data_IF_070295393153
#
_entry.id   IF_070295393153
#
_cell.length_a   1.000
_cell.length_b   1.000
_cell.length_c   1.000
_cell.angle_alpha   90.00
_cell.angle_beta   90.00
_cell.angle_gamma   90.00
#
_symmetry.space_group_name_H-M   'P 1'
#
loop_
_entity.id
_entity.type
_entity.pdbx_description
1 polymer ?
#
# COMPACT_ATOMS: atom_id res chain seq x y z
N UNK A 1 -5.14 14.58 -2.79
CA UNK A 1 -4.82 13.81 -1.47
C UNK A 1 -3.77 12.58 -2.05
N UNK A 2 -2.82 12.41 -1.98
CA UNK A 2 -1.80 11.47 -2.23
C UNK A 2 -1.51 10.31 -1.17
N UNK A 3 -1.67 9.05 -1.61
CA UNK A 3 -1.35 7.68 -1.39
C UNK A 3 -0.48 7.64 -0.62
N UNK A 4 0.23 7.89 0.43
CA UNK A 4 1.78 7.71 -0.03
C UNK A 4 2.19 6.09 1.50
N UNK A 5 1.34 5.74 2.20
CA UNK A 5 1.27 4.64 3.06
C UNK A 5 -0.31 3.66 2.65
N UNK A 6 -0.48 2.22 3.08
CA UNK A 6 -1.16 1.75 3.08
C UNK A 6 -2.52 1.99 3.70
N UNK A 7 -1.91 2.49 5.24
CA UNK A 7 -3.14 3.30 6.25
C UNK A 7 -3.91 4.81 5.32
N UNK A 8 -3.55 5.34 4.27
CA UNK A 8 -3.77 6.45 3.72
C UNK A 8 -4.94 5.33 2.66
N UNK A 9 -4.58 4.22 1.80
CA UNK A 9 -5.28 3.82 1.18
C UNK A 9 -6.36 3.38 2.08
N UNK A 10 -6.07 2.86 3.28
CA UNK A 10 -7.33 2.03 3.59
C UNK A 10 -8.59 3.51 4.34
N UNK A 11 -7.78 4.55 4.36
CA UNK A 11 -8.40 5.70 4.85
C UNK A 11 -9.63 6.18 3.81
N UNK A 12 -9.05 5.96 2.71
CA UNK A 12 -10.27 6.37 1.85
C UNK A 12 -11.58 6.04 1.82
N UNK A 13 -11.63 4.62 2.40
CA UNK A 13 -12.97 4.46 3.26
C UNK A 13 -13.08 5.01 4.16
N UNK A 14 -14.39 5.31 4.37
CA UNK A 14 -15.34 5.98 5.70
C UNK A 14 -15.50 5.67 6.72
N UNK A 15 -15.01 3.98 6.75
CA UNK A 15 -15.30 2.67 7.88
C UNK A 15 -14.26 1.97 7.12
N UNK A 16 -13.12 1.31 8.13
CA UNK A 16 -12.35 0.14 8.00
C UNK A 16 -13.50 -0.79 7.94
N UNK A 17 -14.60 -1.39 8.45
CA UNK A 17 -15.33 -2.38 7.90
C UNK A 17 -16.11 -2.30 7.22
N UNK A 18 -16.24 -1.18 6.16
CA UNK A 18 -16.73 -1.21 4.78
C UNK A 18 -15.54 -1.51 4.04
N UNK A 19 -14.71 -1.90 4.14
CA UNK A 19 -13.44 -2.19 2.70
C UNK A 19 -13.48 -3.81 3.25
N UNK A 20 -13.39 -4.20 4.90
CA UNK A 20 -13.47 -5.33 5.57
C UNK A 20 -14.88 -6.26 4.75
N UNK A 21 -15.84 -5.83 5.12
CA UNK A 21 -17.10 -6.21 3.91
C UNK A 21 -16.53 -6.58 2.55
N UNK A 22 -16.41 -5.27 1.82
CA UNK A 22 -16.22 -5.49 0.07
C UNK A 22 -15.26 -6.30 0.07
N UNK A 23 -14.21 -6.54 0.32
CA UNK A 23 -13.11 -7.67 0.47
C UNK A 23 -12.85 -8.97 1.41
N UNK A 24 -13.86 -9.11 2.11
CA UNK A 24 -15.01 -10.51 2.38
C UNK A 24 -13.34 -10.68 3.81
N UNK A 25 -13.04 -9.61 5.04
CA UNK A 25 -12.14 -10.52 5.53
C UNK A 25 -12.62 -9.42 6.79
N UNK A 26 -12.23 -9.42 7.94
CA UNK A 26 -12.79 -8.75 9.51
C UNK A 26 -12.10 -7.70 9.55
N UNK A 27 -12.72 -7.16 10.06
CA UNK A 27 -12.49 -5.76 10.21
C UNK A 27 -10.95 -5.26 10.85
N UNK A 28 -10.73 -6.32 11.81
CA UNK A 28 -9.43 -6.04 12.95
C UNK A 28 -8.70 -6.84 11.68
N UNK A 29 -8.42 -7.58 10.56
CA UNK A 29 -7.21 -7.96 9.63
C UNK A 29 -7.04 -6.87 9.03
N UNK A 30 -7.90 -5.88 8.66
CA UNK A 30 -8.54 -4.60 8.01
C UNK A 30 -7.16 -3.54 8.79
N UNK A 31 -7.59 -3.58 10.42
CA UNK A 31 -7.20 -2.60 11.21
C UNK A 31 -5.71 -3.03 11.14
N UNK A 32 -5.20 -4.22 11.09
CA UNK A 32 -3.96 -4.85 11.05
C UNK A 32 -2.69 -4.58 10.21
N UNK A 33 -3.42 -4.01 8.63
CA UNK A 33 -2.84 -3.50 7.30
C UNK A 33 -2.49 -2.10 7.83
N UNK A 34 -3.75 -2.03 8.15
CA UNK A 34 -3.08 -0.01 8.71
C UNK A 34 -1.86 0.19 9.27
N UNK A 35 -1.84 -0.84 10.44
CA UNK A 35 -1.15 -0.98 11.41
C UNK A 35 0.92 -1.10 11.05
N UNK A 36 0.71 -2.81 10.41
CA UNK A 36 1.66 -2.96 9.65
C UNK A 36 1.90 -2.16 8.72
N UNK A 37 1.30 -1.16 7.53
CA UNK A 37 1.51 -0.80 6.77
C UNK A 37 1.70 -2.07 5.47
N UNK A 38 1.17 -2.79 5.39
CA UNK A 38 1.39 -4.18 4.81
C UNK A 38 0.13 -4.69 4.48
N UNK A 39 -0.08 -4.80 3.04
CA UNK A 39 -1.81 -5.88 2.57
C UNK A 39 -0.93 -7.15 2.07
N UNK A 40 -1.35 -8.01 2.69
CA UNK A 40 -1.13 -9.69 2.05
C UNK A 40 -1.34 -10.03 0.20
N UNK A 41 -0.08 -10.27 -0.39
CA UNK A 41 -0.25 -10.27 -1.52
C UNK A 41 -2.14 -11.05 -2.40
N UNK A 42 -2.19 -12.06 -1.46
CA UNK A 42 -3.70 -12.49 -2.00
C UNK A 42 -4.47 -11.54 -1.22
N UNK A 43 -4.85 -10.56 -1.57
CA UNK A 43 -5.95 -9.44 -0.85
C UNK A 43 -5.47 -8.69 -2.49
N UNK A 44 -4.35 -8.34 -2.71
CA UNK A 44 -4.56 -7.25 -3.60
C UNK A 44 -5.49 -7.21 -4.66
N UNK A 45 -5.97 -8.58 -5.36
CA UNK A 45 -6.72 -8.19 -6.01
C UNK A 45 -8.00 -7.68 -5.83
N UNK A 46 -8.33 -7.83 -5.02
CA UNK A 46 -9.70 -7.41 -3.97
C UNK A 46 -9.43 -6.40 -3.61
N UNK A 47 -8.92 -5.30 -3.09
CA UNK A 47 -7.93 -4.39 -2.83
C UNK A 47 -8.70 -3.17 -3.99
N UNK A 48 -7.82 -3.83 -5.12
CA UNK A 48 -8.11 -2.78 -6.46
C UNK A 48 -8.94 -3.09 -6.76
N UNK A 49 -9.89 -3.95 -7.02
CA UNK A 49 -11.56 -4.24 -7.33
C UNK A 49 -12.22 -3.26 -6.66
N UNK A 50 -12.08 -3.56 -5.11
CA UNK A 50 -13.11 -2.47 -3.88
C UNK A 50 -13.10 -1.20 -4.71
N UNK A 51 -11.43 -1.19 -4.77
CA UNK A 51 -10.76 0.90 -5.06
C UNK A 51 -11.54 1.46 -6.49
N UNK A 52 -11.22 0.72 -7.76
CA UNK A 52 -12.13 0.75 -8.88
C UNK A 52 -13.15 0.72 -8.63
N UNK A 53 -13.75 0.23 -8.31
CA UNK A 53 -15.85 -0.22 -7.62
C UNK A 53 -16.14 1.14 -7.46
N UNK A 54 -15.56 1.82 -6.73
CA UNK A 54 -15.95 3.45 -5.65
C UNK A 54 -15.19 4.24 -6.34
N UNK A 55 -14.48 3.93 -7.68
CA UNK A 55 -13.90 5.58 -8.35
C UNK A 55 -12.52 5.97 -7.91
N UNK A 56 -11.71 5.23 -7.25
CA UNK A 56 -10.56 5.57 -6.06
C UNK A 56 -9.45 5.25 -7.14
N UNK A 57 -8.36 6.08 -7.56
CA UNK A 57 -7.80 6.00 -7.95
C UNK A 57 -5.94 4.57 -7.35
N UNK A 58 -6.69 3.64 -7.37
CA UNK A 58 -6.28 2.45 -6.54
C UNK A 58 -5.80 1.25 -7.93
N UNK A 59 -4.37 1.01 -8.57
CA UNK A 59 -4.23 0.05 -8.94
C UNK A 59 -2.90 -0.72 -8.41
N UNK A 60 -2.14 -1.68 -9.12
CA UNK A 60 -1.98 -2.68 -8.38
C UNK A 60 0.07 -1.63 -8.44
N UNK A 61 0.47 -0.54 -9.40
CA UNK A 61 1.81 -0.25 -9.11
C UNK A 61 1.41 0.59 -7.97
N UNK A 62 0.35 1.36 -7.44
CA UNK A 62 0.51 2.11 -6.15
C UNK A 62 0.49 1.25 -4.85
N UNK A 63 0.05 -0.03 -5.04
CA UNK A 63 0.19 -1.43 -4.44
C UNK A 63 1.75 -1.73 -4.09
N UNK A 64 2.21 -1.73 -4.70
CA UNK A 64 3.78 -2.01 -5.01
C UNK A 64 4.76 -0.99 -4.80
N UNK A 65 4.60 -0.11 -4.98
CA UNK A 65 4.82 1.26 -4.10
C UNK A 65 4.89 1.59 -2.88
N UNK A 66 3.87 1.06 -2.79
CA UNK A 66 3.33 1.20 -0.95
C UNK A 66 4.22 0.45 -0.02
N UNK A 67 4.35 -0.73 -0.80
CA UNK A 67 5.45 -1.84 -0.42
C UNK A 67 6.95 -1.85 -0.51
N UNK A 68 7.15 -0.93 -1.50
CA UNK A 68 8.51 -0.80 -1.84
C UNK A 68 9.32 -0.42 -1.00
N UNK A 69 10.38 -0.90 -0.74
CA UNK A 69 11.28 -0.43 -0.12
C UNK A 69 12.39 0.20 -0.79
N UNK A 70 12.97 1.76 -0.39
CA UNK A 70 13.42 2.42 -1.23
C UNK A 70 15.09 1.92 -1.46
N UNK A 71 14.85 1.49 -2.81
CA UNK A 71 16.44 0.65 -3.01
C UNK A 71 17.65 1.75 -2.34
N UNK A 72 18.93 1.22 -1.90
CA UNK A 72 19.59 2.14 -1.56
C UNK A 72 20.36 2.76 -2.53
N UNK A 73 19.73 4.12 -2.78
CA UNK A 73 20.79 4.77 -3.43
C UNK A 73 22.16 4.28 -4.02
N UNK A 74 22.81 3.60 -5.05
CA UNK A 74 24.33 3.61 -5.15
C UNK A 74 24.65 4.92 -4.74
N UNK A 75 25.58 5.02 -3.81
CA UNK A 75 26.45 5.84 -3.19
C UNK A 75 27.19 6.26 -4.50
N UNK A 76 27.42 7.39 -4.70
CA UNK A 76 28.41 7.94 -6.48
C UNK A 76 29.87 7.20 -5.98
N UNK A 77 30.15 5.96 -6.17
CA UNK A 77 31.40 5.95 -6.29
C UNK A 77 32.33 7.23 -6.25
N UNK A 78 32.94 7.42 -4.83
CA UNK A 78 34.00 7.94 -4.39
C UNK A 78 35.71 7.98 -5.65
N UNK A 79 35.20 7.82 -6.72
CA UNK A 79 36.55 8.14 -7.28
C UNK A 79 37.22 9.01 -6.60
N UNK A 80 38.50 8.42 -6.37
CA UNK A 80 39.43 9.46 -6.02
C UNK A 80 40.15 9.93 -5.10
N UNK A 81 40.33 8.83 -4.28
CA UNK A 81 42.02 9.34 -3.49
C UNK A 81 42.85 7.95 -3.62
N UNK A 82 43.16 8.08 -4.88
CA UNK A 82 44.94 7.58 -5.04
C UNK A 82 46.18 8.44 -4.36
N UNK A 83 46.83 7.84 -4.10
CA UNK A 83 48.19 8.86 -4.20
C UNK A 83 48.11 9.32 -2.50
#
# INVERSE_FOLDING_TARGET
MEIQTIKDLIDLWPFRRTLADEVGVSADRVHKWALSNAIPAAFHAQVIQCGVARGFPIDADLIVRLHAKPLPVDNPVTEGQSA
#
